data_IF_720772142158
#
_entry.id   IF_720772142158
#
_cell.length_a   1.000
_cell.length_b   1.000
_cell.length_c   1.000
_cell.angle_alpha   90.00
_cell.angle_beta   90.00
_cell.angle_gamma   90.00
#
_symmetry.space_group_name_H-M   'P 1'
#
loop_
_entity.id
_entity.type
_entity.pdbx_description
1 polymer ?
#
# COMPACT_ATOMS: atom_id res chain seq x y z
N UNK A 1 10.78 3.42 -80.58
CA UNK A 1 11.00 2.59 -79.97
C UNK A 1 10.69 3.57 -78.53
N UNK A 2 9.98 3.69 -78.12
CA UNK A 2 10.46 3.99 -76.28
C UNK A 2 10.34 2.79 -75.55
N UNK A 3 11.50 2.80 -74.85
CA UNK A 3 11.65 2.41 -73.16
C UNK A 3 10.75 2.81 -72.15
N UNK A 4 9.37 2.35 -71.86
CA UNK A 4 9.12 2.72 -70.53
C UNK A 4 9.88 2.15 -69.37
N UNK A 5 10.48 3.27 -68.68
CA UNK A 5 10.63 2.74 -67.24
C UNK A 5 9.96 3.47 -66.37
N UNK A 6 9.40 2.18 -65.96
CA UNK A 6 8.90 2.31 -63.99
C UNK A 6 9.70 2.56 -63.34
N UNK A 7 9.58 3.65 -62.83
CA UNK A 7 10.40 3.93 -61.49
C UNK A 7 9.36 3.61 -59.95
N UNK A 8 9.53 2.79 -59.69
CA UNK A 8 8.95 2.19 -58.34
C UNK A 8 9.87 2.85 -57.08
N UNK A 9 9.51 4.12 -56.64
CA UNK A 9 10.31 4.56 -55.84
C UNK A 9 8.87 4.76 -54.71
N UNK A 10 9.29 3.68 -53.78
CA UNK A 10 8.43 4.39 -52.19
C UNK A 10 8.67 5.24 -51.58
N UNK A 11 8.17 6.84 -51.57
CA UNK A 11 8.28 7.72 -50.32
C UNK A 11 7.38 7.35 -49.40
N UNK A 12 8.18 7.11 -47.89
CA UNK A 12 7.60 6.35 -46.72
C UNK A 12 7.35 7.92 -45.79
N UNK A 13 6.31 8.59 -45.72
CA UNK A 13 6.14 9.66 -45.19
C UNK A 13 5.35 9.15 -43.80
N UNK A 14 6.17 9.52 -42.78
CA UNK A 14 5.36 9.15 -41.20
C UNK A 14 4.40 10.65 -41.19
N UNK A 15 3.43 10.75 -41.22
CA UNK A 15 2.58 11.73 -40.64
C UNK A 15 1.53 11.10 -39.80
N UNK A 16 1.21 11.54 -38.38
CA UNK A 16 0.81 11.24 -36.83
C UNK A 16 -0.52 11.06 -38.08
N UNK A 17 -1.21 11.17 -38.86
CA UNK A 17 -3.23 10.71 -38.92
C UNK A 17 -2.93 10.51 -40.79
N UNK A 18 -3.87 9.55 -40.65
CA UNK A 18 -4.52 9.04 -41.90
C UNK A 18 -4.86 9.93 -43.10
N UNK A 19 -3.75 10.25 -44.25
CA UNK A 19 -3.95 10.48 -45.50
C UNK A 19 -3.61 9.50 -46.85
N UNK A 20 -3.76 8.87 -47.88
CA UNK A 20 -3.13 8.28 -48.84
C UNK A 20 -3.28 9.25 -50.29
N UNK A 21 -2.84 9.39 -50.96
CA UNK A 21 -2.76 9.64 -51.91
C UNK A 21 -2.24 8.84 -53.23
N UNK A 22 -3.13 8.56 -54.24
CA UNK A 22 -2.48 7.95 -55.30
C UNK A 22 -2.11 8.73 -56.22
N UNK A 23 -1.10 8.61 -57.22
CA UNK A 23 -0.66 9.72 -58.34
C UNK A 23 -1.10 9.17 -58.98
N UNK A 24 -1.55 10.33 -59.88
CA UNK A 24 -1.74 10.25 -61.80
C UNK A 24 -1.03 9.99 -62.33
N UNK A 25 -1.24 9.12 -62.99
CA UNK A 25 -0.10 8.46 -64.29
C UNK A 25 0.77 9.77 -64.95
N UNK A 26 2.42 9.92 -64.88
CA UNK A 26 3.00 10.63 -65.59
C UNK A 26 3.47 9.89 -66.65
N UNK A 27 3.26 10.52 -67.74
CA UNK A 27 3.69 10.22 -69.50
C UNK A 27 4.40 11.42 -69.78
N UNK A 28 5.92 10.71 -69.71
CA UNK A 28 7.22 11.58 -70.39
C UNK A 28 7.68 10.98 -71.75
N UNK A 29 7.35 11.92 -72.63
CA UNK A 29 7.69 11.73 -74.10
C UNK A 29 9.45 12.06 -73.68
N UNK A 30 10.24 11.35 -74.52
CA UNK A 30 11.58 11.13 -74.32
C UNK A 30 12.26 12.71 -74.89
N UNK A 31 13.49 13.70 -74.55
CA UNK A 31 14.23 14.45 -75.42
C UNK A 31 15.07 15.64 -74.50
N UNK A 32 14.36 15.73 -73.14
CA UNK A 32 15.18 16.88 -72.88
C UNK A 32 15.31 16.76 -71.17
N UNK A 33 16.19 17.89 -70.34
CA UNK A 33 16.26 17.65 -69.03
C UNK A 33 15.30 18.27 -68.18
N UNK A 34 14.43 17.59 -67.36
CA UNK A 34 13.39 18.01 -66.67
C UNK A 34 13.76 18.50 -64.90
N UNK A 35 13.12 20.02 -65.61
CA UNK A 35 12.98 20.60 -64.10
C UNK A 35 12.14 21.00 -63.59
N UNK A 36 11.82 20.02 -62.96
CA UNK A 36 10.37 20.05 -62.01
C UNK A 36 10.94 20.32 -60.22
N UNK A 37 10.55 21.65 -59.91
CA UNK A 37 10.63 21.87 -58.44
C UNK A 37 9.23 22.06 -57.98
N UNK A 38 9.11 21.16 -57.09
CA UNK A 38 7.73 20.75 -56.48
C UNK A 38 7.98 22.48 -55.47
N UNK A 39 6.52 22.62 -54.99
CA UNK A 39 6.32 23.92 -54.25
C UNK A 39 7.04 23.57 -52.82
N UNK A 40 7.72 24.16 -52.05
CA UNK A 40 8.57 24.31 -51.18
C UNK A 40 8.03 24.76 -50.57
N UNK A 41 6.58 24.16 -48.91
CA UNK A 41 6.42 24.58 -47.53
C UNK A 41 7.68 24.78 -46.63
N UNK A 42 7.41 25.93 -46.27
CA UNK A 42 8.23 26.24 -44.77
C UNK A 42 7.21 25.38 -43.71
N UNK A 43 7.34 24.92 -42.94
CA UNK A 43 6.25 24.23 -41.99
C UNK A 43 7.41 25.44 -40.82
N UNK A 44 6.99 25.89 -39.91
CA UNK A 44 7.78 26.45 -39.23
C UNK A 44 8.85 25.69 -38.08
N UNK A 45 9.63 25.90 -37.13
CA UNK A 45 10.73 25.15 -36.22
C UNK A 45 9.25 23.99 -35.93
N UNK A 46 9.74 22.73 -35.72
CA UNK A 46 8.96 21.93 -35.16
C UNK A 46 8.43 21.74 -33.88
N UNK A 47 7.24 21.73 -33.63
CA UNK A 47 6.90 22.15 -32.49
C UNK A 47 7.60 20.69 -31.55
N UNK A 48 7.76 21.02 -30.34
CA UNK A 48 8.57 20.10 -29.74
C UNK A 48 7.89 18.50 -29.49
N UNK A 49 8.14 17.77 -30.05
CA UNK A 49 7.12 16.42 -29.70
C UNK A 49 6.50 16.64 -28.43
N UNK A 50 5.29 16.74 -28.30
CA UNK A 50 4.75 17.44 -26.92
C UNK A 50 5.32 15.99 -26.46
N UNK A 51 6.05 16.47 -24.80
CA UNK A 51 6.35 15.73 -24.10
C UNK A 51 5.68 14.38 -23.58
N UNK A 52 5.66 13.68 -24.42
CA UNK A 52 5.26 12.48 -23.91
C UNK A 52 5.66 12.58 -22.49
N UNK A 53 4.66 13.20 -21.70
CA UNK A 53 4.14 12.29 -20.29
C UNK A 53 4.03 10.89 -20.51
N UNK A 54 5.10 9.76 -20.54
CA UNK A 54 5.00 8.95 -19.86
C UNK A 54 3.93 9.04 -18.89
N UNK A 55 2.80 8.48 -19.25
CA UNK A 55 1.83 8.26 -18.32
C UNK A 55 2.73 7.73 -17.08
N UNK A 56 3.32 8.33 -16.32
CA UNK A 56 4.15 8.02 -15.17
C UNK A 56 3.78 6.73 -14.40
N UNK A 57 4.01 5.34 -15.13
CA UNK A 57 3.57 4.33 -14.28
C UNK A 57 3.32 4.72 -12.71
N UNK A 58 1.78 4.82 -12.49
CA UNK A 58 1.43 5.11 -11.09
C UNK A 58 1.64 3.98 -10.42
N UNK A 59 2.59 3.49 -10.27
CA UNK A 59 4.02 2.60 -9.48
C UNK A 59 3.60 3.04 -7.93
N UNK A 60 2.51 3.57 -7.67
CA UNK A 60 2.02 3.45 -6.34
C UNK A 60 2.45 2.05 -5.75
N UNK A 61 3.64 1.56 -5.25
CA UNK A 61 4.33 0.21 -5.25
C UNK A 61 3.32 0.17 -4.13
N UNK A 62 3.29 0.53 -3.32
CA UNK A 62 2.65 0.02 -1.59
C UNK A 62 1.93 1.12 -1.45
N UNK A 63 0.54 0.90 -0.72
CA UNK A 63 -0.10 1.77 0.35
C UNK A 63 0.70 1.53 1.57
N UNK A 64 0.91 2.79 2.93
CA UNK A 64 1.49 2.41 4.00
C UNK A 64 0.13 2.86 5.42
N UNK A 65 -0.95 2.90 4.27
CA UNK A 65 -2.02 3.37 4.81
C UNK A 65 -2.51 2.64 6.46
N UNK A 66 -2.26 1.09 6.29
CA UNK A 66 -2.62 0.59 7.59
C UNK A 66 -1.57 0.65 8.80
N UNK A 67 -0.40 1.11 8.42
CA UNK A 67 0.76 1.46 9.98
C UNK A 67 0.08 2.78 10.73
N UNK A 68 0.72 3.85 10.66
CA UNK A 68 0.35 4.76 11.72
C UNK A 68 -0.78 5.19 12.16
N UNK A 69 -1.22 6.05 10.90
CA UNK A 69 -2.48 6.51 11.00
C UNK A 69 -3.72 5.68 11.56
N UNK A 70 -3.63 4.60 10.72
CA UNK A 70 -4.86 3.49 11.35
C UNK A 70 -4.35 3.10 12.71
N UNK A 71 -3.31 2.58 13.18
CA UNK A 71 -3.16 2.66 14.53
C UNK A 71 -3.41 3.77 15.54
N UNK A 72 -2.96 4.59 15.02
CA UNK A 72 -3.20 5.79 15.76
C UNK A 72 -4.91 6.51 16.11
N UNK A 73 -5.45 6.22 15.07
CA UNK A 73 -6.74 6.58 15.24
C UNK A 73 -7.74 5.32 15.93
N UNK A 74 -6.97 4.00 15.84
CA UNK A 74 -8.04 3.01 16.68
C UNK A 74 -7.73 3.62 18.12
N UNK A 75 -6.50 3.86 18.76
CA UNK A 75 -5.97 4.45 19.57
C UNK A 75 -7.06 5.36 20.28
N UNK A 76 -6.79 6.25 19.61
CA UNK A 76 -8.01 7.60 20.13
C UNK A 76 -8.98 7.42 20.38
N UNK A 77 -9.87 6.49 19.06
CA UNK A 77 -11.45 5.62 19.38
C UNK A 77 -11.68 4.83 20.42
N UNK A 78 -10.96 4.06 20.69
CA UNK A 78 -10.74 3.38 22.26
C UNK A 78 -10.36 4.17 23.55
N UNK A 79 -10.13 5.65 23.24
CA UNK A 79 -9.73 6.66 24.69
C UNK A 79 -8.47 6.47 25.42
N UNK A 80 -7.62 5.52 24.50
CA UNK A 80 -6.60 5.65 25.15
C UNK A 80 -5.56 7.33 25.19
N UNK A 81 -4.66 7.57 26.23
CA UNK A 81 -4.44 8.88 25.90
C UNK A 81 -3.56 9.14 24.73
N UNK A 82 -3.83 10.50 24.27
CA UNK A 82 -2.94 10.86 23.05
C UNK A 82 -1.77 11.03 23.29
N UNK A 83 -0.88 11.30 23.84
CA UNK A 83 0.67 10.97 24.00
C UNK A 83 1.01 9.19 23.92
N UNK A 84 0.43 8.41 24.63
CA UNK A 84 0.62 6.82 24.09
C UNK A 84 0.25 6.50 23.18
N UNK A 85 -0.76 6.79 22.74
CA UNK A 85 -1.69 6.65 21.13
C UNK A 85 -0.65 7.05 19.84
N UNK A 86 -0.41 8.45 20.23
CA UNK A 86 1.42 8.58 19.17
C UNK A 86 2.56 8.00 19.43
N UNK A 87 2.98 7.54 20.95
CA UNK A 87 4.09 6.96 21.05
C UNK A 87 3.89 5.92 20.16
N UNK A 88 2.51 4.67 20.36
CA UNK A 88 2.56 3.65 20.05
C UNK A 88 2.28 3.56 18.41
N UNK A 89 1.80 4.16 17.84
CA UNK A 89 1.53 4.87 16.72
C UNK A 89 3.25 5.02 15.66
N UNK A 90 4.32 5.93 16.47
CA UNK A 90 5.46 6.16 15.76
C UNK A 90 5.69 4.74 15.81
N UNK A 91 5.97 4.12 16.99
CA UNK A 91 6.61 3.01 17.27
C UNK A 91 5.90 1.50 15.99
N UNK A 92 4.98 1.63 15.23
CA UNK A 92 4.80 1.23 14.85
C UNK A 92 4.96 0.93 13.71
N UNK A 93 5.18 2.78 13.19
CA UNK A 93 5.56 3.06 12.03
C UNK A 93 7.07 2.44 11.51
N UNK A 94 7.75 2.88 12.83
CA UNK A 94 9.48 2.62 12.78
C UNK A 94 10.02 2.11 11.96
N UNK A 95 9.42 0.09 11.31
CA UNK A 95 10.13 -0.40 10.92
C UNK A 95 10.22 0.22 8.96
N UNK A 96 9.28 1.03 8.93
CA UNK A 96 8.86 1.60 7.40
C UNK A 96 9.55 3.25 7.43
N UNK A 97 9.09 4.00 8.19
CA UNK A 97 9.43 5.43 8.37
C UNK A 97 10.34 6.05 10.00
N UNK A 98 10.78 6.73 9.87
CA UNK A 98 11.01 7.01 10.14
C UNK A 98 10.52 8.79 10.83
N UNK A 99 9.72 8.83 11.91
CA UNK A 99 8.81 10.42 12.18
C UNK A 99 9.51 11.12 12.83
N UNK A 100 10.38 12.67 12.37
CA UNK A 100 10.98 13.29 13.23
C UNK A 100 9.70 14.37 13.89
N UNK A 101 8.70 14.24 12.79
CA UNK A 101 7.43 15.25 13.11
C UNK A 101 6.59 14.78 12.41
N UNK A 102 5.27 16.14 12.20
CA UNK A 102 4.41 15.69 11.60
C UNK A 102 4.21 16.17 10.15
N UNK A 103 5.40 16.70 9.77
CA UNK A 103 5.76 17.26 8.43
C UNK A 103 7.25 16.87 7.57
N UNK A 104 7.77 15.79 9.00
CA UNK A 104 8.72 15.33 8.01
C UNK A 104 9.18 13.99 8.58
N UNK A 105 8.91 12.96 7.56
CA UNK A 105 8.87 11.49 7.37
C UNK A 105 10.03 11.13 6.64
N UNK A 106 10.94 10.52 7.21
CA UNK A 106 12.13 9.36 6.31
C UNK A 106 12.43 7.85 6.02
N UNK A 107 12.12 7.56 5.24
CA UNK A 107 11.89 6.32 4.63
C UNK A 107 13.03 5.21 5.52
N UNK A 108 12.52 4.28 5.83
CA UNK A 108 13.49 2.39 6.27
C UNK A 108 13.31 1.79 5.10
N UNK A 109 14.48 1.33 5.03
CA UNK A 109 14.96 -0.08 4.30
C UNK A 109 14.63 -1.44 5.22
N UNK A 110 14.60 -1.39 6.09
CA UNK A 110 13.92 -2.86 6.49
C UNK A 110 13.19 -3.70 6.12
N UNK A 111 12.13 -3.79 5.26
CA UNK A 111 11.62 -4.45 4.24
C UNK A 111 13.04 -5.38 3.15
N UNK A 112 13.80 -4.40 3.05
CA UNK A 112 15.00 -5.01 1.98
C UNK A 112 15.95 -5.79 3.32
N UNK A 113 15.85 -5.67 4.37
CA UNK A 113 16.83 -6.78 5.23
C UNK A 113 16.34 -7.84 5.92
N UNK A 114 16.91 -8.87 4.90
CA UNK A 114 16.68 -10.45 5.22
C UNK A 114 16.44 -10.91 6.68
N UNK A 115 16.58 -10.25 7.71
CA UNK A 115 16.69 -10.27 9.14
C UNK A 115 15.37 -9.48 9.51
N UNK A 116 14.57 -8.76 8.49
CA UNK A 116 13.69 -7.90 9.26
C UNK A 116 12.34 -8.54 8.48
N UNK A 117 12.21 -9.03 6.82
CA UNK A 117 11.63 -9.67 5.86
C UNK A 117 10.50 -10.43 6.60
N UNK A 118 10.79 -11.43 7.17
CA UNK A 118 10.06 -12.70 8.15
C UNK A 118 9.49 -12.07 9.12
N UNK A 119 10.54 -11.48 10.09
CA UNK A 119 10.13 -11.03 12.24
C UNK A 119 9.25 -10.26 11.61
N UNK A 120 9.17 -9.08 11.17
CA UNK A 120 8.76 -7.64 11.58
C UNK A 120 7.43 -7.40 10.57
N UNK A 121 8.55 -7.94 8.84
CA UNK A 121 7.21 -7.26 7.68
C UNK A 121 5.93 -9.15 7.19
N UNK A 122 6.00 -9.76 8.08
CA UNK A 122 5.50 -10.80 7.99
C UNK A 122 5.46 -11.38 6.58
N UNK A 123 6.69 -11.28 5.89
CA UNK A 123 7.01 -11.86 4.41
C UNK A 123 7.72 -13.32 4.25
N UNK A 124 6.69 -13.98 5.21
CA UNK A 124 7.04 -15.74 5.17
C UNK A 124 7.07 -16.32 4.53
N UNK A 125 5.77 -16.59 3.30
CA UNK A 125 5.07 -17.33 2.38
C UNK A 125 4.21 -18.16 3.46
N UNK A 126 3.71 -17.90 4.71
CA UNK A 126 3.04 -18.57 5.76
C UNK A 126 1.62 -18.63 5.13
N UNK A 127 0.73 -18.89 6.16
CA UNK A 127 -0.51 -18.66 6.23
C UNK A 127 -1.11 -17.82 6.93
N UNK A 128 -1.78 -17.11 6.24
CA UNK A 128 -2.33 -15.35 6.75
C UNK A 128 -2.86 -15.75 7.77
N UNK A 129 -3.65 -16.28 8.64
CA UNK A 129 -4.52 -16.95 9.97
C UNK A 129 -3.35 -17.44 10.96
N UNK A 130 -2.32 -17.78 10.74
CA UNK A 130 -1.63 -18.29 11.54
C UNK A 130 -0.24 -16.83 12.13
N UNK A 131 -0.22 -16.39 10.87
CA UNK A 131 0.84 -15.26 10.92
C UNK A 131 0.31 -14.41 12.13
N UNK A 132 -1.41 -13.91 11.91
CA UNK A 132 -1.77 -13.17 12.52
C UNK A 132 -1.84 -13.87 14.29
N UNK A 133 -2.19 -15.16 14.49
CA UNK A 133 -2.54 -15.55 15.50
C UNK A 133 -1.23 -15.58 16.45
N UNK A 134 -0.55 -15.16 15.38
CA UNK A 134 1.06 -15.69 16.62
C UNK A 134 1.50 -14.32 17.03
N UNK A 135 1.34 -13.20 16.13
CA UNK A 135 1.50 -12.08 16.17
C UNK A 135 0.83 -11.25 17.18
N UNK A 136 -0.70 -11.63 17.76
CA UNK A 136 -1.56 -11.56 18.60
C UNK A 136 -1.36 -11.91 19.59
N UNK A 137 -0.92 -13.22 19.94
CA UNK A 137 -0.17 -13.82 21.03
C UNK A 137 0.71 -12.84 21.50
N UNK A 138 2.44 -12.74 20.86
CA UNK A 138 3.04 -12.48 20.99
C UNK A 138 2.38 -10.44 21.59
N UNK A 139 2.33 -10.19 21.06
CA UNK A 139 1.44 -8.58 21.43
C UNK A 139 0.98 -8.65 22.64
N UNK A 140 -0.17 -9.77 22.73
CA UNK A 140 -0.75 -9.64 24.51
C UNK A 140 0.20 -9.98 24.98
N UNK A 141 1.53 -10.78 25.46
CA UNK A 141 2.20 -11.75 25.70
C UNK A 141 3.52 -10.16 26.37
N UNK A 142 3.66 -9.62 25.54
CA UNK A 142 4.96 -8.68 25.74
C UNK A 142 4.52 -7.98 27.10
N UNK A 143 5.60 -7.87 27.92
CA UNK A 143 5.75 -7.74 29.42
C UNK A 143 5.90 -5.89 29.21
N UNK A 144 5.25 -5.09 29.45
CA UNK A 144 5.49 -3.82 30.34
C UNK A 144 5.72 -3.26 31.36
N UNK A 145 7.26 -2.82 31.90
CA UNK A 145 7.38 -2.05 33.42
C UNK A 145 8.02 -1.40 33.19
N UNK A 146 8.00 -0.13 33.94
CA UNK A 146 9.11 1.32 34.25
C UNK A 146 10.13 0.71 33.73
N UNK A 147 11.18 -0.20 33.87
CA UNK A 147 12.13 -0.67 33.91
C UNK A 147 12.80 -0.86 32.76
N UNK A 148 11.50 -1.40 31.22
CA UNK A 148 12.19 -1.38 30.24
C UNK A 148 10.92 -1.00 29.20
N UNK A 149 10.53 0.19 29.50
CA UNK A 149 9.21 1.03 28.69
C UNK A 149 9.78 1.13 27.05
N UNK A 150 10.63 1.39 27.45
CA UNK A 150 11.38 1.84 26.14
C UNK A 150 10.95 0.90 25.05
N UNK A 151 12.01 -0.22 25.22
CA UNK A 151 12.54 -1.33 24.55
C UNK A 151 10.97 -2.29 24.20
N UNK A 152 10.04 -1.97 25.36
CA UNK A 152 8.84 -2.77 25.53
C UNK A 152 8.01 -2.02 24.33
N UNK A 153 8.28 -0.85 24.09
CA UNK A 153 6.99 0.23 22.95
C UNK A 153 7.70 -0.37 21.85
N UNK A 154 8.64 -0.19 21.70
CA UNK A 154 9.00 -0.37 20.55
C UNK A 154 9.11 -1.86 19.61
N UNK A 155 9.18 -3.21 21.17
CA UNK A 155 9.05 -4.52 20.47
C UNK A 155 7.44 -4.83 20.26
N UNK A 156 6.48 -3.48 20.81
CA UNK A 156 5.10 -3.41 20.81
C UNK A 156 4.76 -2.88 19.00
N UNK A 157 5.67 -2.22 18.79
CA UNK A 157 5.14 -1.38 17.61
C UNK A 157 5.59 -2.46 16.60
N UNK A 158 6.68 -2.65 16.80
CA UNK A 158 7.18 -4.30 15.69
C UNK A 158 5.99 -5.08 15.30
N UNK A 159 5.50 -5.65 16.20
CA UNK A 159 4.30 -5.86 16.61
C UNK A 159 3.07 -6.15 15.70
N UNK A 160 3.18 -4.68 16.36
CA UNK A 160 1.63 -3.86 15.52
C UNK A 160 1.84 -4.01 13.73
N UNK A 161 3.29 -3.61 13.54
CA UNK A 161 3.48 -3.28 12.36
C UNK A 161 3.42 -4.20 11.64
N UNK A 162 3.86 -5.79 12.07
CA UNK A 162 3.82 -6.96 11.56
C UNK A 162 2.42 -7.76 11.42
N UNK A 163 1.71 -6.83 12.58
CA UNK A 163 -0.52 -7.51 12.40
C UNK A 163 -0.95 -6.83 11.42
N UNK A 164 -0.25 -5.56 11.15
CA UNK A 164 -0.61 -4.74 10.06
C UNK A 164 -0.30 -5.62 8.86
N UNK A 165 0.57 -5.76 8.57
CA UNK A 165 1.28 -6.79 7.50
C UNK A 165 0.81 -8.13 7.18
N UNK A 166 0.23 -8.29 8.37
CA UNK A 166 -0.53 -9.68 8.08
C UNK A 166 -1.65 -9.46 7.42
N UNK A 167 -2.57 -8.31 7.01
CA UNK A 167 -3.32 -8.25 6.04
C UNK A 167 -2.94 -7.35 5.09
N UNK A 168 -1.79 -7.08 4.68
CA UNK A 168 -0.71 -6.02 3.91
C UNK A 168 -0.76 -7.16 3.12
N UNK A 169 0.10 -7.69 3.55
CA UNK A 169 0.92 -8.46 2.86
C UNK A 169 0.20 -9.95 2.44
N UNK A 170 -1.07 -10.08 2.69
CA UNK A 170 -2.38 -11.56 2.17
C UNK A 170 -2.13 -11.51 0.35
N UNK A 171 -1.77 -12.72 -0.15
CA UNK A 171 -1.69 -12.55 -1.63
C UNK A 171 -3.21 -13.02 -2.02
N UNK A 172 -3.65 -12.96 -3.05
CA UNK A 172 -4.12 -12.92 -3.91
C UNK A 172 -4.90 -14.52 -4.44
N UNK A 173 -4.80 -15.49 -4.16
CA UNK A 173 -4.89 -16.87 -4.33
C UNK A 173 -6.00 -17.29 -4.50
N UNK A 174 -6.84 -17.00 -4.47
CA UNK A 174 -8.04 -17.00 -4.77
C UNK A 174 -8.98 -16.40 -5.74
N UNK A 175 -8.43 -15.84 -6.70
CA UNK A 175 -8.68 -14.85 -7.90
C UNK A 175 -8.77 -15.52 -9.25
N UNK A 176 -10.07 -15.82 -9.51
CA UNK A 176 -10.34 -15.92 -11.40
C UNK A 176 -9.83 -15.12 -11.72
N UNK A 177 -9.22 -14.98 -13.11
CA UNK A 177 -7.83 -16.52 -13.11
C UNK A 177 -6.91 -16.78 -12.46
N UNK A 178 -6.38 -17.61 -12.37
CA UNK A 178 -5.19 -18.11 -11.41
C UNK A 178 -3.97 -17.52 -12.34
N UNK A 179 -3.81 -16.44 -12.80
CA UNK A 179 -2.50 -16.02 -13.42
C UNK A 179 -3.17 -14.57 -13.26
N UNK A 180 -2.35 -13.73 -12.35
CA UNK A 180 -2.99 -12.34 -12.18
C UNK A 180 -1.46 -11.67 -12.99
N UNK A 181 -0.57 -12.46 -12.90
CA UNK A 181 0.43 -11.96 -14.12
C UNK A 181 0.10 -11.42 -15.90
N UNK A 182 -1.02 -12.26 -15.87
CA UNK A 182 -1.30 -12.10 -17.50
C UNK A 182 -2.66 -10.84 -17.50
N UNK A 183 -3.01 -10.24 -15.76
CA UNK A 183 -4.02 -9.93 -15.91
C UNK A 183 -3.52 -8.10 -15.25
N UNK A 184 -2.87 -7.84 -16.05
CA UNK A 184 -2.49 -6.01 -16.68
C UNK A 184 -4.03 -5.26 -15.81
N UNK A 185 -3.80 -5.06 -14.69
CA UNK A 185 -4.70 -4.62 -13.61
C UNK A 185 -5.06 -3.00 -13.87
N UNK A 186 -3.69 -2.36 -14.01
CA UNK A 186 -2.87 -1.28 -13.91
C UNK A 186 -3.78 -0.53 -15.26
N UNK A 187 -3.69 -1.31 -16.51
CA UNK A 187 -4.47 -0.41 -17.79
C UNK A 187 -5.50 -1.08 -18.07
N UNK A 188 -6.20 -1.86 -17.27
CA UNK A 188 -7.68 -2.78 -17.62
C UNK A 188 -8.76 -2.78 -16.62
N UNK A 189 -9.71 -1.42 -16.41
CA UNK A 189 -10.93 -1.35 -15.21
C UNK A 189 -11.39 -2.90 -15.93
N UNK A 190 -11.98 -3.84 -16.58
CA UNK A 190 -12.32 -5.25 -16.93
C UNK A 190 -11.82 -6.22 -15.37
N UNK A 191 -10.62 -5.88 -15.36
CA UNK A 191 -10.00 -7.02 -14.35
C UNK A 191 -9.50 -6.38 -12.83
N UNK A 192 -9.77 -5.07 -12.50
CA UNK A 192 -9.76 -4.83 -11.62
C UNK A 192 -11.26 -5.24 -10.84
N UNK A 193 -12.51 -5.28 -11.85
CA UNK A 193 -13.54 -5.61 -11.25
C UNK A 193 -13.57 -6.97 -10.74
N UNK A 194 -12.83 -7.97 -11.41
CA UNK A 194 -12.62 -9.26 -11.24
C UNK A 194 -12.20 -9.11 -10.18
N UNK A 195 -11.52 -8.66 -9.59
CA UNK A 195 -10.56 -8.69 -8.30
C UNK A 195 -11.12 -8.16 -7.17
N UNK A 196 -11.30 -7.57 -7.77
CA UNK A 196 -12.80 -7.14 -6.09
C UNK A 196 -14.03 -7.75 -6.60
N UNK A 197 -14.59 -8.46 -6.89
CA UNK A 197 -15.70 -9.22 -7.51
C UNK A 197 -14.76 -10.83 -6.47
N UNK A 198 -13.54 -10.88 -6.43
CA UNK A 198 -13.29 -12.17 -6.01
C UNK A 198 -12.85 -12.05 -4.59
N UNK A 199 -13.28 -11.16 -4.22
CA UNK A 199 -13.10 -10.52 -2.55
C UNK A 199 -14.55 -9.86 -2.12
N UNK A 200 -15.03 -9.43 -2.67
CA UNK A 200 -16.46 -9.31 -1.98
C UNK A 200 -17.41 -10.60 -1.45
N UNK A 201 -17.58 -9.85 -0.20
CA UNK A 201 -17.49 -10.95 1.09
C UNK A 201 -17.01 -12.03 1.55
N UNK A 202 -16.25 -12.28 1.17
CA UNK A 202 -14.53 -12.77 1.98
C UNK A 202 -14.33 -12.00 2.90
N UNK A 203 -14.45 -11.24 3.59
CA UNK A 203 -14.28 -10.89 4.90
C UNK A 203 -13.52 -11.79 5.79
N UNK A 204 -12.41 -11.34 6.30
CA UNK A 204 -11.93 -12.41 7.05
C UNK A 204 -12.84 -12.61 8.67
N UNK A 205 -12.41 -13.16 9.43
CA UNK A 205 -12.93 -13.57 10.68
C UNK A 205 -12.50 -12.94 11.70
N UNK A 206 -13.25 -12.91 13.28
CA UNK A 206 -13.57 -11.87 14.38
C UNK A 206 -12.21 -12.76 14.78
N UNK A 207 -11.00 -12.34 15.44
CA UNK A 207 -9.95 -12.59 16.04
C UNK A 207 -10.28 -13.06 17.33
N UNK A 208 -11.11 -12.30 18.24
CA UNK A 208 -11.93 -12.69 19.74
C UNK A 208 -12.03 -13.99 19.69
N UNK A 209 -12.92 -14.70 18.76
CA UNK A 209 -13.81 -15.35 18.99
C UNK A 209 -12.56 -16.89 19.05
N UNK A 210 -11.51 -17.04 17.98
CA UNK A 210 -10.81 -17.82 17.72
C UNK A 210 -9.45 -17.94 19.30
N UNK A 211 -9.01 -16.34 19.15
CA UNK A 211 -7.72 -16.29 20.37
C UNK A 211 -7.66 -16.56 21.97
N UNK A 212 -9.17 -15.96 22.25
CA UNK A 212 -9.76 -16.56 23.65
C UNK A 212 -9.39 -17.85 24.40
N UNK A 213 -10.16 -18.48 23.38
CA UNK A 213 -10.17 -20.05 23.65
C UNK A 213 -8.95 -21.07 23.58
N UNK A 214 -8.32 -20.37 22.85
CA UNK A 214 -6.76 -20.95 22.39
C UNK A 214 -5.85 -20.23 23.33
N UNK A 215 -5.45 -19.10 23.66
CA UNK A 215 -5.03 -18.66 24.97
C UNK A 215 -5.16 -19.26 26.10
N UNK A 216 -6.37 -19.66 26.24
CA UNK A 216 -6.76 -20.39 27.76
C UNK A 216 -6.35 -22.06 27.55
N UNK A 217 -6.11 -22.43 26.30
CA UNK A 217 -6.06 -23.71 26.03
C UNK A 217 -4.21 -24.07 25.87
N UNK A 218 -3.60 -23.13 25.62
CA UNK A 218 -2.32 -22.96 25.28
C UNK A 218 -1.96 -22.77 27.07
N UNK A 219 -2.50 -22.45 27.63
CA UNK A 219 -2.33 -21.91 29.30
C UNK A 219 -2.52 -23.23 29.62
N UNK A 220 -3.37 -23.84 29.61
CA UNK A 220 -3.82 -25.08 30.02
C UNK A 220 -2.71 -26.31 29.85
N UNK A 221 -1.97 -26.62 28.52
CA UNK A 221 -0.76 -27.32 28.35
C UNK A 221 0.18 -26.98 28.67
N UNK A 222 0.77 -25.74 28.83
CA UNK A 222 1.52 -25.00 29.26
C UNK A 222 1.90 -25.21 30.99
N UNK A 223 0.56 -25.57 31.80
CA UNK A 223 0.61 -25.71 32.95
C UNK A 223 0.79 -27.01 33.10
N UNK A 224 0.28 -28.31 31.88
CA UNK A 224 0.12 -29.50 32.24
C UNK A 224 1.78 -30.05 31.73
N UNK A 225 2.68 -29.22 30.37
CA UNK A 225 3.63 -30.32 29.93
C UNK A 225 4.76 -29.19 30.01
N UNK A 226 4.66 -27.56 30.25
CA UNK A 226 5.72 -26.64 30.66
C UNK A 226 5.85 -26.25 29.39
N UNK A 227 6.78 -24.90 28.91
CA UNK A 227 6.69 -24.22 28.22
C UNK A 227 7.01 -24.67 26.71
N UNK A 228 7.79 -25.75 27.11
CA UNK A 228 8.29 -26.78 25.50
C UNK A 228 7.24 -27.53 25.47
N UNK A 229 5.58 -27.27 25.72
CA UNK A 229 4.62 -27.88 25.03
C UNK A 229 4.85 -26.79 23.54
N UNK A 230 5.20 -25.32 23.86
CA UNK A 230 5.48 -24.77 22.38
C UNK A 230 6.28 -24.97 21.07
N UNK A 231 7.07 -26.07 21.45
CA UNK A 231 8.38 -26.52 20.60
C UNK A 231 8.04 -27.85 19.78
N UNK A 232 7.73 -29.00 21.39
CA UNK A 232 7.95 -30.13 21.38
C UNK A 232 6.79 -31.05 20.46
N UNK A 233 6.73 -31.28 19.47
CA UNK A 233 5.31 -31.93 18.76
C UNK A 233 5.22 -32.59 19.45
N UNK A 234 5.67 -34.16 19.88
CA UNK A 234 5.27 -35.23 20.24
C UNK A 234 3.88 -34.36 21.81
N UNK A 235 4.45 -33.60 22.40
CA UNK A 235 3.63 -33.24 22.88
C UNK A 235 2.57 -32.44 22.48
N UNK A 236 2.40 -31.63 21.28
CA UNK A 236 1.31 -31.28 20.67
C UNK A 236 0.50 -32.15 20.10
N UNK A 237 1.09 -33.67 19.57
CA UNK A 237 0.68 -34.43 19.04
C UNK A 237 -0.58 -35.15 20.04
N UNK A 238 0.03 -35.58 21.19
CA UNK A 238 -0.83 -36.15 22.46
C UNK A 238 -2.12 -34.97 22.49
N UNK A 239 -1.57 -33.65 22.86
CA UNK A 239 -2.71 -32.67 23.01
C UNK A 239 -3.52 -32.88 21.75
N UNK A 240 -3.32 -32.58 20.80
CA UNK A 240 -4.29 -32.44 19.82
C UNK A 240 -4.64 -33.90 18.63
N UNK A 241 -4.86 -34.94 19.21
CA UNK A 241 -5.05 -36.39 18.86
C UNK A 241 -4.02 -36.29 17.11
N UNK A 242 -2.89 -36.42 17.36
CA UNK A 242 -2.02 -36.33 16.23
C UNK A 242 -1.88 -35.67 15.78
N UNK A 243 -2.24 -34.47 15.72
CA UNK A 243 -1.83 -33.09 15.10
C UNK A 243 -0.67 -32.00 15.85
N UNK A 244 0.26 -31.26 15.17
CA UNK A 244 0.88 -30.32 16.00
C UNK A 244 -0.09 -28.96 16.51
N UNK A 245 0.42 -28.11 17.09
CA UNK A 245 -0.11 -27.13 16.89
C UNK A 245 -0.31 -26.01 16.10
N UNK A 246 0.40 -25.98 14.57
CA UNK A 246 0.51 -25.56 13.51
C UNK A 246 -0.37 -25.90 12.88
N UNK A 247 -0.80 -27.08 12.80
CA UNK A 247 -1.39 -28.42 11.58
C UNK A 247 -3.06 -28.09 12.33
N UNK A 248 -3.08 -27.61 13.47
CA UNK A 248 -4.77 -27.36 14.32
C UNK A 248 -5.03 -25.99 14.64
N UNK A 249 -3.91 -25.17 14.10
CA UNK A 249 -4.63 -23.69 13.81
C UNK A 249 -4.47 -23.64 12.76
N UNK A 250 -3.96 -24.28 11.16
CA UNK A 250 -4.44 -24.34 9.91
C UNK A 250 -5.75 -24.64 9.80
N UNK A 251 -6.11 -25.93 10.54
CA UNK A 251 -7.86 -26.34 10.12
C UNK A 251 -8.54 -25.12 10.92
N UNK A 252 -8.52 -24.48 11.84
CA UNK A 252 -9.73 -23.64 12.50
C UNK A 252 -10.07 -22.41 11.51
N UNK A 253 -8.74 -21.56 10.74
CA UNK A 253 -8.47 -21.15 10.55
C UNK A 253 -8.52 -20.91 8.54
N UNK A 254 -8.94 -22.30 8.17
CA UNK A 254 -9.21 -22.21 6.70
C UNK A 254 -11.03 -22.10 7.02
N UNK A 255 -11.34 -21.00 5.90
CA UNK A 255 -13.11 -21.00 5.80
C UNK A 255 -13.51 -22.82 5.02
N UNK A 256 -12.97 -22.67 3.77
CA UNK A 256 -12.52 -24.09 3.47
C UNK A 256 -11.52 -24.65 3.16
N UNK A 257 -11.54 -25.91 2.59
CA UNK A 257 -10.21 -26.71 2.82
C UNK A 257 -8.95 -26.65 1.21
N UNK A 258 -9.89 -25.77 0.32
CA UNK A 258 -8.86 -25.34 -0.33
C UNK A 258 -8.67 -23.31 -0.06
N UNK A 259 -9.01 -22.97 0.76
CA UNK A 259 -8.74 -21.50 0.58
C UNK A 259 -6.83 -21.45 1.03
N UNK A 260 -6.55 -20.55 0.42
CA UNK A 260 -5.00 -20.38 0.90
C UNK A 260 -4.26 -19.12 0.82
N UNK A 261 -5.28 -18.19 1.82
CA UNK A 261 -4.59 -16.55 2.46
C UNK A 261 -3.09 -16.83 2.52
N UNK A 262 -2.36 -16.70 1.80
CA UNK A 262 -0.74 -16.64 1.77
C UNK A 262 -0.36 -15.74 1.81
N UNK A 263 0.81 -15.71 2.85
CA UNK A 263 1.94 -14.09 2.98
C UNK A 263 2.51 -14.05 1.59
N UNK A 264 3.00 -12.75 1.26
CA UNK A 264 4.38 -12.42 0.28
C UNK A 264 5.02 -13.15 0.79
N UNK A 265 6.19 -13.64 0.33
CA UNK A 265 7.79 -14.03 0.29
C UNK A 265 7.23 -15.41 0.55
N UNK A 266 8.55 -16.02 0.95
CA UNK A 266 9.25 -17.51 1.30
C UNK A 266 10.30 -17.58 1.04
N UNK A 267 11.42 -18.90 1.72
CA UNK A 267 12.79 -19.30 1.66
C UNK A 267 13.10 -18.13 3.01
N UNK A 268 14.98 -17.91 2.60
CA UNK A 268 15.46 -17.08 2.96
C UNK A 268 15.41 -15.68 2.88
N UNK A 269 15.31 -15.21 1.77
CA UNK A 269 15.57 -13.94 1.53
C UNK A 269 14.23 -13.81 0.34
N UNK A 270 13.52 -12.32 0.18
CA UNK A 270 12.05 -12.38 -1.08
C UNK A 270 12.48 -11.41 -1.56
N UNK A 271 12.25 -10.79 -2.67
CA UNK A 271 12.48 -9.70 -3.53
C UNK A 271 10.75 -9.19 -3.81
N UNK A 272 10.30 -10.30 -3.62
CA UNK A 272 8.34 -9.76 -2.83
C UNK A 272 7.91 -8.43 -3.27
N UNK A 273 8.68 -7.70 -2.33
CA UNK A 273 8.65 -6.38 -1.93
C UNK A 273 9.42 -5.41 -2.71
N UNK A 274 9.95 -5.58 -3.80
CA UNK A 274 11.32 -4.86 -4.66
C UNK A 274 11.09 -4.62 -6.18
N UNK A 275 10.09 -6.12 -6.84
CA UNK A 275 9.46 -5.76 -7.40
C UNK A 275 8.00 -5.62 -7.22
N UNK A 276 7.28 -4.96 -7.92
CA UNK A 276 5.66 -4.82 -7.65
C UNK A 276 5.35 -6.41 -8.10
N UNK A 277 4.83 -7.04 -6.97
CA UNK A 277 4.66 -8.10 -7.45
C UNK A 277 3.51 -8.30 -7.95
N UNK A 278 2.67 -8.25 -8.80
CA UNK A 278 1.59 -8.71 -9.85
C UNK A 278 0.81 -9.03 -9.22
N UNK A 279 0.34 -8.13 -8.41
CA UNK A 279 -0.68 -8.54 -7.36
C UNK A 279 -0.42 -7.09 -6.56
N UNK A 280 -1.51 -6.70 -5.89
CA UNK A 280 -2.19 -5.76 -5.34
C UNK A 280 -2.24 -5.15 -3.63
N UNK A 281 -0.70 -5.31 -2.80
CA UNK A 281 -0.76 -5.30 -1.52
C UNK A 281 -1.07 -4.14 -1.06
N UNK A 282 -1.99 -4.00 -0.05
CA UNK A 282 -2.29 -2.65 0.74
C UNK A 282 -3.53 -1.96 -0.37
N UNK A 283 -4.18 -1.88 -1.22
CA UNK A 283 -5.44 -1.11 -1.84
C UNK A 283 -6.61 -1.52 -1.12
N UNK A 284 -6.52 -0.33 -0.38
CA UNK A 284 -7.79 -0.33 0.95
C UNK A 284 -9.06 -0.22 -0.30
N UNK A 285 -9.40 0.59 -1.14
CA UNK A 285 -10.49 0.46 -1.81
C UNK A 285 -10.91 -0.81 -2.95
N UNK A 286 -9.46 -1.82 -2.89
CA UNK A 286 -9.96 -3.54 -3.68
C UNK A 286 -10.60 -4.34 -2.65
N UNK A 287 -9.79 -3.80 -1.47
CA UNK A 287 -10.08 -5.14 -0.13
C UNK A 287 -11.46 -4.67 0.68
N UNK A 288 -12.42 -3.61 0.61
CA UNK A 288 -12.82 -2.64 2.04
C UNK A 288 -13.04 -3.60 3.13
N UNK A 289 -13.90 -4.85 3.06
CA UNK A 289 -14.32 -5.82 3.96
C UNK A 289 -12.89 -6.47 4.77
N UNK A 290 -11.61 -6.61 4.09
CA UNK A 290 -10.29 -7.17 4.52
C UNK A 290 -9.58 -6.42 5.36
N UNK A 291 -9.79 -4.67 5.15
CA UNK A 291 -9.62 -3.38 5.92
C UNK A 291 -10.44 -3.53 7.00
N UNK A 292 -11.56 -3.23 6.85
CA UNK A 292 -12.34 -3.06 8.24
C UNK A 292 -12.40 -4.24 9.28
N UNK A 293 -11.89 -6.15 8.87
CA UNK A 293 -11.69 -6.93 9.65
C UNK A 293 -10.54 -6.56 10.30
N UNK A 294 -9.34 -6.17 9.74
CA UNK A 294 -8.03 -5.86 10.25
C UNK A 294 -8.48 -4.53 11.52
N UNK A 295 -9.05 -3.57 11.03
CA UNK A 295 -9.24 -2.63 12.17
C UNK A 295 -10.07 -3.01 13.13
N UNK A 296 -11.00 -3.69 13.26
CA UNK A 296 -11.88 -4.33 14.02
C UNK A 296 -10.90 -5.62 14.77
N UNK A 297 -10.30 -6.36 14.58
CA UNK A 297 -9.32 -7.05 15.34
C UNK A 297 -8.40 -6.55 16.00
N UNK A 298 -7.63 -4.95 15.77
CA UNK A 298 -7.03 -4.48 15.82
C UNK A 298 -7.17 -3.59 17.15
N UNK A 299 -8.74 -2.89 17.13
CA UNK A 299 -9.56 -2.59 18.05
C UNK A 299 -9.42 -3.52 19.40
N UNK A 300 -9.97 -4.92 18.93
CA UNK A 300 -9.70 -5.78 20.01
C UNK A 300 -8.70 -5.81 20.63
N UNK A 301 -7.49 -6.25 20.22
CA UNK A 301 -5.91 -6.34 20.05
C UNK A 301 -5.63 -5.46 21.38
N UNK A 302 -5.64 -3.71 20.83
CA UNK A 302 -5.87 -2.87 21.64
C UNK A 302 -5.97 -2.71 23.09
N UNK A 303 -7.67 -2.78 22.93
CA UNK A 303 -8.45 -3.30 24.04
C UNK A 303 -8.06 -3.93 25.11
N UNK A 304 -7.86 -5.02 24.64
CA UNK A 304 -7.32 -5.92 25.90
C UNK A 304 -6.06 -5.82 26.24
N UNK A 305 -5.06 -5.32 25.65
CA UNK A 305 -3.66 -5.12 25.68
C UNK A 305 -3.24 -4.11 26.64
N UNK A 306 -4.09 -2.87 26.51
CA UNK A 306 -3.85 -1.97 27.43
C UNK A 306 -5.58 -1.33 27.87
N UNK A 307 -6.25 -2.40 28.44
CA UNK A 307 -7.65 -2.41 29.65
C UNK A 307 -8.08 -1.42 28.88
N UNK A 308 -9.08 -1.00 27.88
CA UNK A 308 -9.41 -0.26 26.87
C UNK A 308 -10.88 -0.59 26.86
N UNK A 309 -11.75 0.73 26.90
CA UNK A 309 -13.03 0.09 26.60
C UNK A 309 -13.39 -0.14 24.86
N UNK A 310 -13.55 -1.19 24.61
CA UNK A 310 -13.84 -1.69 23.25
C UNK A 310 -15.71 -0.79 22.83
N UNK A 311 -16.29 -1.12 23.68
CA UNK A 311 -17.41 -0.29 23.32
C UNK A 311 -17.32 1.17 22.74
N UNK A 312 -16.27 1.98 22.99
CA UNK A 312 -15.96 3.53 22.54
C UNK A 312 -15.44 3.15 21.23
N UNK A 313 -15.15 2.31 20.57
CA UNK A 313 -14.74 1.86 19.05
C UNK A 313 -16.31 2.15 18.31
N UNK A 314 -15.95 3.19 17.35
CA UNK A 314 -16.91 2.99 16.51
C UNK A 314 -16.82 3.14 14.71
N UNK A 315 -16.58 1.95 14.40
CA UNK A 315 -16.48 1.33 12.99
C UNK A 315 -16.73 1.96 12.05
N UNK A 316 -18.46 2.88 12.08
CA UNK A 316 -18.72 3.58 11.07
C UNK A 316 -17.94 4.34 10.82
N UNK A 317 -16.96 5.04 11.04
CA UNK A 317 -16.04 5.84 10.63
C UNK A 317 -15.15 5.03 9.87
N UNK A 318 -14.77 3.89 9.53
CA UNK A 318 -13.48 3.36 8.76
C UNK A 318 -15.16 2.86 7.69
N UNK A 319 -15.93 2.75 7.87
CA UNK A 319 -17.38 2.54 7.03
C UNK A 319 -17.07 2.90 6.20
N UNK A 320 -16.91 4.63 6.53
CA UNK A 320 -17.41 6.01 5.47
C UNK A 320 -15.94 6.38 5.41
N UNK A 321 -14.85 6.45 5.07
CA UNK A 321 -13.73 5.95 4.96
C UNK A 321 -13.83 4.98 3.61
N UNK A 322 -13.81 3.99 3.85
CA UNK A 322 -13.82 2.50 3.20
C UNK A 322 -14.40 2.70 1.74
N UNK A 323 -15.71 2.93 2.41
CA UNK A 323 -17.03 3.12 1.35
C UNK A 323 -16.41 4.14 0.39
N UNK A 324 -15.75 5.72 0.67
CA UNK A 324 -15.16 7.10 0.15
C UNK A 324 -14.24 6.40 -0.95
N UNK A 325 -13.12 5.07 -0.56
CA UNK A 325 -12.17 5.31 -0.78
C UNK A 325 -12.33 3.83 -1.96
N UNK A 326 -13.30 2.98 -1.90
CA UNK A 326 -14.06 2.28 -3.28
C UNK A 326 -14.75 2.85 -3.96
N UNK A 327 -15.46 4.22 -3.18
CA UNK A 327 -16.14 4.77 -4.37
C UNK A 327 -15.16 5.61 -5.30
N UNK A 328 -13.92 6.22 -4.75
CA UNK A 328 -13.17 6.65 -5.49
C UNK A 328 -12.17 6.56 -6.04
N UNK A 329 -11.81 5.06 -5.54
CA UNK A 329 -10.37 4.34 -6.07
C UNK A 329 -9.12 5.07 -5.81
N UNK A 330 -9.52 4.99 -4.37
CA UNK A 330 -8.36 6.09 -3.71
C UNK A 330 -7.66 5.17 -2.42
N UNK A 331 -6.51 5.63 -2.29
CA UNK A 331 -5.65 5.75 -0.75
C UNK A 331 -6.84 6.49 0.47
N UNK A 332 -6.62 5.87 1.83
CA UNK A 332 -7.12 6.48 2.81
C UNK A 332 -5.89 7.57 3.24
N UNK A 333 -4.75 7.81 2.94
CA UNK A 333 -3.63 8.88 3.45
C UNK A 333 -4.86 9.92 3.23
N UNK A 334 -3.73 11.01 4.41
CA UNK A 334 -4.43 12.45 4.17
C UNK A 334 -6.35 12.53 4.99
N UNK A 335 -6.76 11.27 4.45
CA UNK A 335 -8.54 10.92 5.06
C UNK A 335 -8.66 10.89 6.38
N UNK A 336 -7.63 9.38 6.81
CA UNK A 336 -6.98 9.17 8.14
C UNK A 336 -7.26 10.66 8.90
N UNK A 337 -6.11 10.89 8.36
CA UNK A 337 -4.81 12.32 9.38
C UNK A 337 -6.13 13.39 9.46
N UNK A 338 -7.20 13.38 8.94
CA UNK A 338 -8.25 14.37 8.67
C UNK A 338 -9.39 13.67 10.30
N UNK A 339 -9.46 12.60 10.43
CA UNK A 339 -10.26 11.80 10.79
C UNK A 339 -9.55 11.65 12.63
N UNK A 340 -8.20 11.86 12.13
CA UNK A 340 -7.29 11.70 13.76
C UNK A 340 -7.29 13.30 13.80
N UNK A 341 -7.45 14.36 13.37
CA UNK A 341 -7.01 15.74 13.03
C UNK A 341 -8.86 16.14 14.22
N UNK A 342 -9.77 15.65 13.69
CA UNK A 342 -11.20 15.75 14.39
C UNK A 342 -10.90 14.97 15.48
N UNK A 343 -11.27 13.75 15.99
CA UNK A 343 -10.38 13.37 16.93
C UNK A 343 -10.17 13.76 18.41
N UNK A 344 -9.10 15.00 17.99
CA UNK A 344 -8.44 15.47 19.12
C UNK A 344 -8.67 16.87 19.10
N UNK A 345 -10.12 17.22 18.31
CA UNK A 345 -10.21 18.60 18.37
C UNK A 345 -9.63 19.44 17.67
N UNK A 346 -8.12 19.15 17.00
CA UNK A 346 -7.84 19.98 16.38
C UNK A 346 -8.77 20.74 14.99
N UNK A 347 -8.15 21.81 14.33
CA UNK A 347 -8.73 22.28 13.12
C UNK A 347 -8.02 22.41 12.12
N UNK A 348 -6.68 21.82 11.83
CA UNK A 348 -5.46 21.90 10.99
C UNK A 348 -4.90 20.26 11.36
N UNK A 349 -4.70 19.84 9.60
CA UNK A 349 -3.60 18.48 9.98
C UNK A 349 -2.68 18.68 8.54
N UNK A 350 -1.69 17.81 8.73
CA UNK A 350 -0.58 18.07 7.50
C UNK A 350 -0.60 16.20 6.96
N UNK A 351 -0.14 16.79 5.39
CA UNK A 351 -0.32 15.56 4.59
C UNK A 351 2.07 15.55 4.49
N UNK A 352 2.21 14.55 4.81
CA UNK A 352 3.97 14.74 4.73
C UNK A 352 4.11 13.95 3.21
N UNK A 353 5.42 15.00 3.01
CA UNK A 353 5.83 14.47 1.62
C UNK A 353 7.06 13.42 2.40
N UNK A 354 7.28 12.09 1.92
CA UNK A 354 8.20 11.43 2.36
C UNK A 354 9.53 11.75 1.54
N UNK A 355 10.70 11.26 2.24
CA UNK A 355 11.91 10.95 1.19
C UNK A 355 13.01 9.87 1.81
N UNK A 356 13.64 10.10 1.35
CA UNK A 356 15.01 8.59 2.08
C UNK A 356 16.23 9.69 1.98
N UNK A 357 16.85 9.22 3.35
CA UNK A 357 18.41 9.35 3.52
C UNK A 357 19.15 8.72 2.54
N UNK A 358 19.88 9.11 1.67
CA UNK A 358 21.11 8.01 0.55
C UNK A 358 21.90 7.31 1.15
N UNK A 359 22.11 6.77 2.80
CA UNK A 359 22.68 6.00 3.56
C UNK A 359 21.11 5.05 3.62
N UNK A 360 20.51 5.24 3.28
CA UNK A 360 19.29 3.78 3.19
C UNK A 360 19.04 3.86 2.05
N UNK A 361 20.22 2.82 1.08
CA UNK A 361 20.52 2.55 -0.32
C UNK A 361 19.54 2.04 -0.98
N UNK A 362 18.84 0.93 0.11
CA UNK A 362 16.84 0.91 -0.56
C UNK A 362 15.76 1.66 -0.71
N UNK A 363 15.58 2.47 0.18
CA UNK A 363 14.71 3.36 0.19
C UNK A 363 14.85 4.68 -0.80
N UNK A 364 16.16 4.44 -0.88
CA UNK A 364 16.85 5.73 -2.01
C UNK A 364 16.79 5.25 -3.01
N UNK A 365 16.97 4.05 -3.51
CA UNK A 365 16.12 3.34 -4.70
C UNK A 365 14.92 3.43 -4.57
N UNK A 366 14.29 3.21 -4.24
CA UNK A 366 12.70 3.19 -4.36
C UNK A 366 11.96 4.56 -4.73
N UNK A 367 12.64 5.62 -4.00
CA UNK A 367 12.49 7.07 -3.97
C UNK A 367 12.72 7.52 -5.38
N UNK A 368 13.79 6.92 -5.63
CA UNK A 368 14.51 7.74 -7.12
C UNK A 368 13.69 6.93 -8.29
N UNK A 369 13.33 5.36 -8.39
CA UNK A 369 13.01 4.44 -9.48
C UNK A 369 11.60 3.65 -9.49
N UNK A 370 10.91 3.71 -8.04
CA UNK A 370 9.99 3.15 -8.11
C UNK A 370 8.54 4.17 -7.60
N UNK A 371 8.73 4.81 -6.90
CA UNK A 371 7.62 5.76 -5.86
C UNK A 371 7.51 7.21 -6.24
N UNK A 372 6.56 8.25 -6.56
CA UNK A 372 6.80 9.58 -6.76
C UNK A 372 5.97 9.98 -5.68
N UNK A 373 6.49 10.29 -4.57
CA UNK A 373 5.99 10.40 -2.90
C UNK A 373 5.93 11.91 -3.15
N UNK A 374 6.15 12.92 -4.08
CA UNK A 374 5.63 14.37 -4.17
C UNK A 374 4.17 14.25 -4.89
N UNK A 375 4.14 13.58 -5.95
CA UNK A 375 2.56 12.69 -6.71
C UNK A 375 1.76 12.26 -5.12
N UNK A 376 2.41 11.28 -4.76
CA UNK A 376 1.39 10.74 -3.70
C UNK A 376 0.87 11.36 -2.32
N UNK A 377 1.72 12.37 -2.10
CA UNK A 377 1.21 13.45 -1.54
C UNK A 377 0.07 14.40 -1.87
N UNK A 378 0.03 14.98 -3.55
CA UNK A 378 -0.95 15.57 -3.87
C UNK A 378 -2.34 15.32 -4.46
N UNK A 379 -2.24 14.02 -4.49
CA UNK A 379 -3.41 13.12 -4.44
C UNK A 379 -3.89 12.54 -3.51
N UNK A 380 -3.03 12.43 -2.39
CA UNK A 380 -3.91 11.94 -0.75
C UNK A 380 -4.58 13.34 -0.18
N UNK A 381 -3.59 14.97 -0.78
CA UNK A 381 -4.62 15.73 -0.38
C UNK A 381 -5.66 16.18 -1.17
N UNK A 382 -5.72 15.85 -2.15
CA UNK A 382 -6.98 16.16 -3.34
C UNK A 382 -8.27 14.73 -2.79
N UNK A 383 -7.93 13.91 -2.69
CA UNK A 383 -8.94 13.26 -1.85
C UNK A 383 -9.17 13.41 -0.67
N UNK A 384 -8.29 13.68 0.25
CA UNK A 384 -8.59 14.24 1.48
C UNK A 384 -9.67 15.90 1.49
N UNK A 385 -9.11 16.46 0.83
CA UNK A 385 -10.16 17.87 0.54
C UNK A 385 -11.50 17.60 -0.30
N UNK A 386 -12.12 15.93 -0.78
CA UNK A 386 -12.86 15.89 -1.50
C UNK A 386 -13.67 15.12 -0.34
N UNK A 387 -13.45 14.57 0.68
CA UNK A 387 -13.61 13.93 1.57
C UNK A 387 -14.10 14.79 2.56
N UNK A 388 -13.29 15.88 3.37
CA UNK A 388 -13.91 16.88 3.67
C UNK A 388 -15.39 17.54 3.55
N UNK A 389 -15.16 17.90 1.92
CA UNK A 389 -16.51 18.74 1.20
C UNK A 389 -17.39 18.00 0.95
N UNK A 390 -17.50 16.61 1.20
CA UNK A 390 -18.52 15.26 0.98
C UNK A 390 -19.00 15.36 2.13
N UNK A 391 -18.22 15.23 3.37
CA UNK A 391 -18.64 15.32 4.84
C UNK A 391 -19.40 16.40 5.08
N UNK A 392 -18.73 17.73 5.18
CA UNK A 392 -19.43 19.12 5.12
C UNK A 392 -20.37 19.66 4.35
N UNK A 393 -21.22 18.58 3.47
CA UNK A 393 -22.17 19.04 2.30
C UNK A 393 -21.70 20.41 1.76
N UNK A 394 -20.69 20.53 1.60
CA UNK A 394 -20.42 22.06 0.90
C UNK A 394 -20.71 23.18 1.04
N UNK A 395 -20.41 23.12 2.92
CA UNK A 395 -19.94 24.59 3.24
C UNK A 395 -18.92 25.23 3.29
N UNK A 396 -17.86 24.78 2.33
CA UNK A 396 -16.77 25.97 1.85
C UNK A 396 -15.33 24.64 1.35
N UNK A 397 -14.20 25.53 0.72
CA UNK A 397 -13.45 24.70 0.39
C UNK A 397 -12.34 24.61 1.51
N UNK A 398 -11.70 23.36 2.08
CA UNK A 398 -10.70 24.08 2.98
C UNK A 398 -9.49 24.79 2.48
N UNK A 399 -8.75 25.51 3.29
CA UNK A 399 -7.89 26.06 2.88
C UNK A 399 -6.35 25.35 2.87
N UNK A 400 -5.45 25.48 2.07
CA UNK A 400 -4.37 24.61 1.94
C UNK A 400 -3.42 25.70 1.45
N UNK A 401 -2.18 24.82 2.28
CA UNK A 401 -1.01 25.55 2.31
C UNK A 401 0.22 24.38 1.80
N UNK A 402 0.86 24.71 1.20
CA UNK A 402 1.91 23.71 0.86
C UNK A 402 3.34 24.60 1.45
N UNK A 403 3.77 23.69 2.68
CA UNK A 403 5.27 23.90 3.16
C UNK A 403 6.46 23.84 2.50
N UNK A 404 7.16 24.25 2.62
CA UNK A 404 8.25 24.33 1.63
C UNK A 404 9.34 24.55 2.74
N UNK A 405 10.52 23.29 2.44
CA UNK A 405 11.66 24.03 3.19
C UNK A 405 13.45 23.89 1.99
N UNK A 406 13.92 25.01 1.66
CA UNK A 406 14.97 25.20 0.82
C UNK A 406 15.97 24.04 1.53
N UNK A 407 16.28 23.73 3.23
CA UNK A 407 17.04 22.91 3.81
C UNK A 407 16.77 21.68 4.22
N UNK A 408 15.89 21.29 3.30
CA UNK A 408 15.39 19.39 3.13
C UNK A 408 15.18 19.87 1.61
N UNK A 409 16.43 19.58 0.66
CA UNK A 409 15.86 19.30 -0.58
C UNK A 409 15.86 17.38 -0.96
N UNK A 410 14.49 17.08 -1.28
CA UNK A 410 14.80 15.64 -1.71
C UNK A 410 14.78 15.42 -3.09
N UNK A 411 15.24 14.59 -3.10
CA UNK A 411 15.93 13.97 -4.60
C UNK A 411 14.72 13.03 -5.00
N UNK A 412 14.00 13.25 -6.57
CA UNK A 412 13.09 12.08 -7.09
C UNK A 412 13.47 12.15 -8.50
N UNK A 413 13.70 10.76 -10.01
CA UNK A 413 13.72 11.07 -11.18
C UNK A 413 12.73 11.30 -11.80
N UNK A 414 11.51 10.95 -10.69
CA UNK A 414 10.31 11.68 -11.44
C UNK A 414 10.22 12.79 -11.48
N UNK A 415 9.84 13.54 -12.83
CA UNK A 415 9.41 15.32 -12.40
C UNK A 415 10.66 15.92 -12.43
N UNK A 416 10.55 16.74 -11.59
CA UNK A 416 11.76 18.02 -11.53
C UNK A 416 12.65 16.70 -10.24
N UNK A 417 14.21 16.95 -10.71
CA UNK A 417 14.82 16.32 -10.23
C UNK A 417 14.99 16.09 -8.25
N UNK A 418 14.89 17.51 -7.83
CA UNK A 418 14.63 18.17 -6.78
C UNK A 418 13.21 18.66 -6.71
N UNK A 419 12.86 18.34 -5.22
CA UNK A 419 11.62 19.01 -4.50
C UNK A 419 11.79 19.39 -3.20
N UNK A 420 11.27 20.71 -2.96
CA UNK A 420 11.26 21.14 -1.47
C UNK A 420 10.14 21.23 -0.59
N UNK A 421 8.95 20.86 -1.46
CA UNK A 421 7.66 20.74 -0.39
C UNK A 421 7.84 19.54 0.87
N UNK A 422 7.58 20.03 1.73
CA UNK A 422 7.46 19.46 3.27
C UNK A 422 6.63 18.31 3.41
N UNK A 423 5.49 19.15 3.41
CA UNK A 423 4.09 18.85 3.35
C UNK A 423 2.88 19.89 2.94
N UNK A 424 1.77 19.14 3.00
CA UNK A 424 0.84 20.04 2.69
C UNK A 424 -0.03 20.16 3.99
N UNK A 425 -0.38 21.66 4.37
CA UNK A 425 -1.45 21.73 5.82
C UNK A 425 -2.83 21.87 5.21
N UNK A 426 -3.75 21.76 5.44
CA UNK A 426 -5.60 21.50 5.55
C UNK A 426 -6.05 22.42 6.81
N UNK A 427 -6.85 23.18 6.14
CA UNK A 427 -7.53 23.68 7.42
C UNK A 427 -9.30 23.29 7.65
N UNK A 428 -9.82 23.38 8.46
CA UNK A 428 -11.40 22.45 8.27
C UNK A 428 -12.13 22.94 9.75
#
# INVERSE_FOLDING_TARGET
MSRTRIVKGKITEITGGTSRMYGNRIIINAGGRINYYAKRYTYGEPEEPPVKEFEESTAVVYETDGHYSTVYLVCLMLGMNEDDAEELAIATEAPDTTIHSELDFELNDTWSNVNYQGPVHSLTGGFHGIEEFITAVKFLWLKIDDRNREKSISELGELLHRFGDTYAHSKLDNIKPDNLVAFDLYHSDKNLNLVIDSWRGQGGKTLAEDVEPWIQYINFYTKKYGYNFLTNQDYQRQAFKGQTLLEKLRDVYLLQPTDKFKMYGGGFFTTDHLTADDSYPDRIYIRPDWYLNYVKNLAWLLSLKFNLDLGKFNISIFEKMTRFATENKCSLKGIIDYEIAKKRGKREFYIPVFYSNSIRIAASADESFSTNYLKNAKEARSFAIKYMIEEANNSGSPEVEEITSLLNIKVSRFGNLFHYTKAYKLNF
#
